data_IF_398787165959
#
_entry.id   IF_398787165959
#
_cell.length_a   1.000
_cell.length_b   1.000
_cell.length_c   1.000
_cell.angle_alpha   90.00
_cell.angle_beta   90.00
_cell.angle_gamma   90.00
#
_symmetry.space_group_name_H-M   'P 1'
#
loop_
_entity.id
_entity.type
_entity.pdbx_description
1 polymer ?
#
# COMPACT_ATOMS: atom_id res chain seq x y z
N UNK A 1 -61.15 -32.51 27.08
CA UNK A 1 -59.52 -33.04 26.50
C UNK A 1 -59.04 -34.25 27.15
N UNK A 2 -58.93 -35.18 27.16
CA UNK A 2 -58.63 -36.36 27.78
C UNK A 2 -57.32 -36.30 28.38
N UNK A 3 -56.52 -36.83 29.72
CA UNK A 3 -55.42 -37.18 29.84
C UNK A 3 -54.30 -37.56 28.97
N UNK A 4 -54.45 -38.46 28.33
CA UNK A 4 -53.49 -39.02 27.09
C UNK A 4 -53.20 -37.94 25.69
N UNK A 5 -54.36 -37.26 25.96
CA UNK A 5 -54.48 -35.91 24.94
C UNK A 5 -53.07 -34.69 25.24
N UNK A 6 -53.47 -34.35 26.51
CA UNK A 6 -52.76 -33.73 27.20
C UNK A 6 -50.91 -34.12 27.71
N UNK A 7 -51.14 -35.63 27.30
CA UNK A 7 -49.72 -36.17 27.49
C UNK A 7 -48.74 -35.87 26.18
N UNK A 8 -49.72 -36.35 25.03
CA UNK A 8 -49.20 -36.40 23.79
C UNK A 8 -48.78 -34.37 23.65
N UNK A 9 -49.44 -33.61 23.83
CA UNK A 9 -49.31 -32.26 23.35
C UNK A 9 -48.01 -31.96 24.23
N UNK A 10 -48.01 -32.44 25.44
CA UNK A 10 -46.30 -32.17 26.25
C UNK A 10 -45.18 -32.38 25.57
N UNK A 11 -45.71 -34.18 24.83
CA UNK A 11 -44.69 -34.67 24.23
C UNK A 11 -44.34 -33.76 23.30
N UNK A 12 -45.64 -33.76 22.17
CA UNK A 12 -44.93 -32.67 21.21
C UNK A 12 -44.31 -31.57 21.55
N UNK A 13 -44.09 -30.68 22.50
CA UNK A 13 -43.87 -29.01 22.77
C UNK A 13 -42.15 -29.54 23.35
N UNK A 14 -42.13 -30.43 24.32
CA UNK A 14 -40.82 -30.83 24.37
C UNK A 14 -39.74 -31.50 23.05
N UNK A 15 -40.49 -31.99 22.44
CA UNK A 15 -39.50 -32.22 20.77
C UNK A 15 -39.67 -31.06 19.88
N UNK A 16 -40.70 -30.09 19.92
CA UNK A 16 -40.14 -29.25 19.05
C UNK A 16 -39.28 -28.18 20.37
N UNK A 17 -39.05 -28.06 21.03
CA UNK A 17 -38.08 -27.30 21.65
C UNK A 17 -36.75 -27.55 22.14
N UNK A 18 -36.73 -29.05 22.14
CA UNK A 18 -35.32 -30.05 21.43
C UNK A 18 -34.71 -29.62 20.16
N UNK A 19 -35.69 -29.28 19.35
CA UNK A 19 -35.66 -29.38 17.89
C UNK A 19 -34.99 -28.34 17.59
N UNK A 20 -35.45 -27.21 18.27
CA UNK A 20 -35.31 -25.30 18.34
C UNK A 20 -33.87 -25.49 19.14
N UNK A 21 -33.78 -25.67 19.99
CA UNK A 21 -32.39 -25.51 20.76
C UNK A 21 -31.10 -26.50 19.72
N UNK A 22 -31.18 -27.53 19.00
CA UNK A 22 -30.47 -28.07 18.32
C UNK A 22 -30.18 -27.37 16.97
N UNK A 23 -31.21 -26.48 16.18
CA UNK A 23 -30.82 -25.57 15.42
C UNK A 23 -30.10 -24.19 15.88
N UNK A 24 -30.61 -24.08 17.09
CA UNK A 24 -29.85 -22.94 17.59
C UNK A 24 -28.63 -22.91 18.08
N UNK A 25 -28.52 -23.87 18.08
CA UNK A 25 -26.74 -23.95 18.66
C UNK A 25 -25.90 -24.36 17.46
N UNK A 26 -26.57 -25.16 16.08
CA UNK A 26 -26.22 -25.27 15.12
C UNK A 26 -25.31 -24.22 14.52
N UNK A 27 -26.70 -22.83 14.37
CA UNK A 27 -26.41 -21.51 14.30
C UNK A 27 -25.26 -20.53 14.70
N UNK A 28 -24.96 -21.20 16.02
CA UNK A 28 -24.39 -20.44 16.69
C UNK A 28 -22.71 -20.73 16.45
N UNK A 29 -22.79 -22.64 16.40
CA UNK A 29 -21.58 -22.70 15.37
C UNK A 29 -21.11 -22.22 13.94
N UNK A 30 -21.62 -22.34 13.33
CA UNK A 30 -21.72 -21.57 11.72
C UNK A 30 -21.33 -20.04 12.14
N UNK A 31 -22.12 -19.03 13.06
CA UNK A 31 -21.57 -17.74 13.50
C UNK A 31 -19.95 -18.10 13.92
N UNK A 32 -19.65 -18.84 14.52
CA UNK A 32 -18.02 -19.10 15.18
C UNK A 32 -17.39 -19.28 13.92
N UNK A 33 -17.61 -20.35 12.95
CA UNK A 33 -16.60 -20.04 11.47
C UNK A 33 -16.47 -19.14 11.24
N UNK A 34 -17.59 -18.83 10.87
CA UNK A 34 -17.26 -17.43 9.64
C UNK A 34 -16.98 -16.53 10.60
N UNK A 35 -16.79 -16.13 11.78
CA UNK A 35 -15.90 -15.08 12.56
C UNK A 35 -15.09 -15.50 12.39
N UNK A 36 -14.33 -16.91 12.54
CA UNK A 36 -12.82 -17.62 12.35
C UNK A 36 -12.49 -17.81 11.10
N UNK A 37 -12.95 -17.48 9.60
CA UNK A 37 -13.08 -17.41 8.57
C UNK A 37 -12.55 -16.18 7.79
N UNK A 38 -13.12 -15.01 8.82
CA UNK A 38 -13.21 -13.51 8.45
C UNK A 38 -11.50 -13.41 9.35
N UNK A 39 -11.83 -13.55 9.83
CA UNK A 39 -10.36 -13.62 10.80
C UNK A 39 -9.07 -14.02 10.04
N UNK A 40 -9.24 -15.04 9.86
CA UNK A 40 -8.24 -16.17 9.03
C UNK A 40 -8.00 -15.36 7.20
N UNK A 41 -9.31 -14.63 7.05
CA UNK A 41 -9.43 -13.90 5.60
C UNK A 41 -8.23 -12.52 6.25
N UNK A 42 -8.72 -11.49 7.12
CA UNK A 42 -7.74 -10.73 7.55
C UNK A 42 -6.69 -11.00 7.85
N UNK A 43 -6.51 -12.00 9.04
CA UNK A 43 -5.15 -12.61 8.68
C UNK A 43 -3.96 -12.38 7.58
N UNK A 44 -4.63 -12.90 6.46
CA UNK A 44 -4.05 -13.96 4.78
C UNK A 44 -3.98 -12.54 4.16
N UNK A 45 -5.07 -11.64 4.14
CA UNK A 45 -4.73 -10.77 3.04
C UNK A 45 -3.29 -9.53 4.47
N UNK A 46 -3.65 -9.30 5.25
CA UNK A 46 -2.07 -8.69 6.28
C UNK A 46 -1.07 -9.52 5.63
N UNK A 47 -0.75 -10.98 6.23
CA UNK A 47 0.52 -11.37 5.47
C UNK A 47 1.05 -11.20 3.90
N UNK A 48 0.10 -11.11 3.20
CA UNK A 48 -0.39 -10.59 1.63
C UNK A 48 0.44 -9.59 1.65
N UNK A 49 -0.04 -8.50 2.24
CA UNK A 49 0.32 -6.97 2.02
C UNK A 49 1.75 -6.98 2.79
N UNK A 50 1.91 -7.64 3.70
CA UNK A 50 3.61 -7.75 4.07
C UNK A 50 4.61 -8.41 3.33
N UNK A 51 4.20 -9.38 2.55
CA UNK A 51 5.11 -9.91 1.64
C UNK A 51 5.25 -9.57 0.34
N UNK A 52 4.00 -8.73 0.23
CA UNK A 52 4.14 -7.46 -1.55
C UNK A 52 4.62 -6.67 -1.06
N UNK A 53 4.72 -5.88 -0.29
CA UNK A 53 5.49 -4.55 0.47
C UNK A 53 5.96 -4.37 1.54
N UNK A 54 7.50 -4.25 1.54
CA UNK A 54 8.03 -3.94 2.97
C UNK A 54 7.57 -2.44 3.47
N UNK A 55 6.49 -2.49 4.20
CA UNK A 55 6.53 -0.88 4.86
C UNK A 55 7.22 -0.08 5.37
N UNK A 56 8.32 -0.36 5.22
CA UNK A 56 9.22 0.28 5.18
C UNK A 56 10.46 -0.07 3.50
N UNK A 57 10.40 1.40 2.91
CA UNK A 57 11.22 0.97 1.23
C UNK A 57 12.12 0.94 1.28
N UNK A 58 12.64 0.05 1.44
CA UNK A 58 13.90 -0.19 1.79
C UNK A 58 14.88 -0.32 0.37
N UNK A 59 15.49 0.27 0.07
CA UNK A 59 16.42 1.08 -1.23
C UNK A 59 17.09 -0.92 -1.21
N UNK A 60 16.36 -1.94 -1.44
CA UNK A 60 17.14 -3.28 -1.82
C UNK A 60 17.27 -3.67 -3.20
N UNK A 61 18.31 -3.38 -3.35
CA UNK A 61 18.83 -4.06 -4.38
C UNK A 61 18.99 -5.36 -5.39
N UNK A 62 17.85 -5.61 -5.47
CA UNK A 62 17.46 -7.03 -6.39
C UNK A 62 17.81 -7.56 -7.72
N UNK A 63 19.02 -6.38 -8.24
CA UNK A 63 19.13 -6.28 -9.39
C UNK A 63 17.97 -6.40 -10.35
N UNK A 64 17.16 -6.38 -9.91
CA UNK A 64 15.94 -5.73 -10.72
C UNK A 64 15.84 -4.55 -11.39
N UNK A 65 15.82 -4.29 -12.85
CA UNK A 65 15.69 -2.83 -13.25
C UNK A 65 14.28 -3.44 -13.79
N UNK A 66 13.33 -3.64 -13.35
CA UNK A 66 12.26 -3.82 -13.83
C UNK A 66 11.19 -2.94 -12.87
N UNK A 67 10.57 -1.97 -13.61
CA UNK A 67 9.81 -1.34 -13.15
C UNK A 67 7.99 -0.77 -12.65
N UNK A 68 7.49 -2.10 -12.03
CA UNK A 68 6.47 -1.89 -11.74
C UNK A 68 5.68 -1.09 -10.82
N UNK A 69 4.45 -0.29 -10.97
CA UNK A 69 4.06 0.73 -9.98
C UNK A 69 4.14 0.75 -8.65
N UNK A 70 4.59 1.42 -7.83
CA UNK A 70 4.90 0.91 -6.71
C UNK A 70 4.24 1.83 -5.62
N UNK A 71 3.52 1.29 -4.67
CA UNK A 71 2.17 1.94 -3.78
C UNK A 71 2.93 1.59 -2.63
N UNK A 72 2.81 3.02 -1.99
CA UNK A 72 3.11 2.68 -0.80
C UNK A 72 2.05 3.97 0.25
N UNK A 73 1.64 3.46 1.50
CA UNK A 73 1.10 3.88 2.33
C UNK A 73 0.91 4.00 4.19
N UNK A 74 2.32 3.50 4.52
CA UNK A 74 3.06 3.96 5.74
C UNK A 74 3.16 5.05 5.83
N UNK A 75 2.78 5.84 7.71
CA UNK A 75 3.43 7.47 7.68
C UNK A 75 4.64 7.96 7.23
N UNK A 76 5.46 7.31 7.05
CA UNK A 76 7.26 7.28 6.45
C UNK A 76 7.33 6.07 5.78
N UNK A 77 8.30 6.38 4.59
CA UNK A 77 9.43 5.33 4.06
C UNK A 77 10.82 5.95 3.34
N UNK A 78 11.58 5.14 3.30
CA UNK A 78 12.06 5.90 2.09
C UNK A 78 12.11 5.06 0.92
N UNK A 79 12.87 5.84 -0.20
CA UNK A 79 12.65 5.08 -1.48
C UNK A 79 13.58 5.85 -2.52
N UNK A 80 13.73 4.95 -3.32
CA UNK A 80 14.79 5.38 -4.77
C UNK A 80 14.33 4.51 -5.54
N UNK A 81 15.17 5.06 -6.62
CA UNK A 81 15.26 4.70 -8.10
C UNK A 81 15.33 2.71 -7.93
N UNK A 82 15.40 2.45 -9.30
CA UNK A 82 15.24 0.63 -9.34
C UNK A 82 16.75 0.68 -9.86
N UNK A 83 17.33 -0.48 -8.91
CA UNK A 83 19.02 -0.60 -9.09
C UNK A 83 19.44 0.71 -7.70
N UNK A 84 19.28 1.41 -7.04
CA UNK A 84 19.78 1.98 -5.79
C UNK A 84 20.52 1.40 -5.03
N UNK A 85 22.07 1.12 -4.63
CA UNK A 85 22.54 2.51 -5.69
C UNK A 85 23.68 1.92 -6.71
N UNK A 86 23.28 1.20 -7.26
CA UNK A 86 23.66 1.23 -8.36
C UNK A 86 23.16 1.84 -9.44
N UNK A 87 23.53 1.90 -10.58
CA UNK A 87 23.00 2.78 -11.95
C UNK A 87 21.60 1.89 -12.13
N UNK A 88 20.62 2.85 -12.14
CA UNK A 88 19.43 2.28 -12.68
C UNK A 88 19.57 2.16 -14.14
N UNK A 89 18.66 0.64 -14.77
CA UNK A 89 18.65 0.29 -15.46
C UNK A 89 18.03 0.83 -17.17
N UNK A 90 17.87 0.70 -18.28
CA UNK A 90 17.88 1.31 -19.31
C UNK A 90 16.06 1.48 -19.53
N UNK A 91 15.66 2.80 -20.02
CA UNK A 91 14.51 2.64 -20.50
C UNK A 91 13.21 2.37 -19.71
N UNK A 92 12.99 2.52 -18.36
CA UNK A 92 12.02 2.64 -17.64
C UNK A 92 11.58 3.58 -17.18
N UNK A 93 10.50 3.88 -17.26
CA UNK A 93 9.37 4.76 -16.45
C UNK A 93 8.87 4.35 -14.92
N UNK A 94 8.82 4.46 -14.12
CA UNK A 94 8.73 4.10 -12.72
C UNK A 94 7.63 5.13 -12.43
N UNK A 95 6.25 5.04 -11.77
CA UNK A 95 5.73 5.55 -10.80
C UNK A 95 5.53 4.93 -9.87
N UNK A 96 5.65 5.73 -8.48
CA UNK A 96 5.36 5.59 -6.93
C UNK A 96 4.10 6.43 -6.82
N UNK A 97 3.11 5.55 -5.84
CA UNK A 97 2.27 6.36 -5.68
C UNK A 97 2.12 6.43 -4.07
N UNK A 98 1.98 7.70 -3.49
CA UNK A 98 2.23 7.34 -1.87
C UNK A 98 0.34 8.00 -1.08
N UNK A 99 0.00 7.13 -0.27
CA UNK A 99 -1.49 7.51 0.43
C UNK A 99 -1.66 7.44 1.67
N UNK A 100 -1.17 8.61 2.12
CA UNK A 100 -1.34 8.69 3.80
C UNK A 100 -2.78 8.66 3.91
N UNK A 101 -2.55 8.62 5.69
CA UNK A 101 -3.93 8.67 6.32
C UNK A 101 -4.65 10.04 5.63
N UNK A 102 -6.25 10.28 5.49
CA UNK A 102 -6.93 10.99 5.52
C UNK A 102 -6.82 12.18 6.82
N UNK A 103 -6.41 13.50 6.26
CA UNK A 103 -6.70 14.70 6.62
C UNK A 103 -5.21 15.04 7.04
N UNK A 104 -4.32 14.46 6.33
CA UNK A 104 -2.66 14.62 6.10
C UNK A 104 -1.71 14.64 5.35
N UNK A 105 -0.85 15.29 4.82
CA UNK A 105 -0.04 15.70 3.83
C UNK A 105 1.53 15.10 3.56
N UNK A 106 1.98 15.24 2.39
CA UNK A 106 3.21 14.65 2.73
C UNK A 106 4.72 15.41 2.45
N UNK A 107 5.44 15.27 2.80
CA UNK A 107 6.90 15.90 2.94
C UNK A 107 7.47 15.01 2.36
N UNK A 108 8.68 15.28 0.56
CA UNK A 108 9.37 14.61 0.18
C UNK A 108 10.78 15.27 0.50
N UNK A 109 11.75 14.16 1.02
CA UNK A 109 13.33 15.31 0.76
C UNK A 109 14.44 14.16 0.40
N UNK A 110 14.61 14.21 -1.42
CA UNK A 110 15.98 13.63 -1.91
C UNK A 110 16.87 13.79 -0.94
N UNK A 111 17.51 12.51 -0.57
CA UNK A 111 18.78 12.47 0.07
C UNK A 111 20.02 11.88 -0.42
N UNK A 112 19.74 11.97 -2.50
CA UNK A 112 20.83 11.08 -3.05
C UNK A 112 19.91 11.65 -4.31
N UNK A 113 20.73 12.16 -5.27
CA UNK A 113 20.08 12.73 -6.69
C UNK A 113 21.38 12.71 -7.66
N UNK A 114 21.20 11.85 -8.62
CA UNK A 114 22.31 11.53 -9.85
C UNK A 114 21.32 11.24 -11.27
N UNK A 115 21.23 11.74 -11.61
CA UNK A 115 20.75 11.67 -13.05
C UNK A 115 21.45 11.32 -14.58
N UNK A 116 21.57 10.84 -15.37
CA UNK A 116 22.55 11.17 -16.49
C UNK A 116 22.35 12.03 -17.11
N UNK A 117 21.26 12.70 -17.78
CA UNK A 117 21.06 13.25 -18.30
C UNK A 117 19.67 14.37 -18.28
N UNK A 118 19.56 15.62 -19.36
CA UNK A 118 18.25 16.44 -18.71
C UNK A 118 17.05 15.63 -19.24
N UNK A 119 16.92 14.15 -20.08
CA UNK A 119 16.08 13.40 -21.02
C UNK A 119 16.09 12.14 -19.77
N UNK A 120 16.55 12.25 -18.22
CA UNK A 120 16.76 11.05 -17.50
C UNK A 120 16.19 11.57 -16.37
N UNK A 121 14.60 12.03 -15.70
CA UNK A 121 13.95 12.62 -14.20
C UNK A 121 12.78 12.55 -14.04
N UNK A 122 12.92 12.87 -12.65
CA UNK A 122 11.99 13.13 -11.32
C UNK A 122 11.39 14.23 -11.86
N UNK A 123 9.76 13.74 -11.85
CA UNK A 123 8.65 14.70 -11.62
C UNK A 123 7.92 14.17 -10.62
N UNK A 124 7.19 15.24 -9.72
CA UNK A 124 6.75 15.30 -8.64
C UNK A 124 4.90 15.96 -8.65
N UNK A 125 3.93 15.24 -8.65
CA UNK A 125 2.26 15.66 -8.75
C UNK A 125 1.97 15.78 -7.73
N UNK A 126 1.12 16.38 -7.55
CA UNK A 126 0.50 16.94 -5.90
C UNK A 126 -1.05 15.69 -6.21
N UNK A 127 -1.07 14.47 -5.98
CA UNK A 127 -2.04 13.45 -5.92
C UNK A 127 -2.17 12.49 -6.61
N UNK A 128 -2.61 11.43 -6.71
CA UNK A 128 -2.89 10.26 -6.72
C UNK A 128 -1.95 9.58 -8.53
N UNK A 129 -2.15 10.64 -9.46
CA UNK A 129 -1.65 10.42 -11.13
C UNK A 129 -0.47 11.28 -11.22
N UNK A 130 -0.29 10.83 -12.69
CA UNK A 130 0.63 12.11 -13.16
C UNK A 130 -0.24 12.95 -13.86
N UNK A 131 -1.44 12.74 -14.21
CA UNK A 131 -2.40 13.91 -14.43
C UNK A 131 -2.58 14.68 -13.06
N UNK A 132 -2.59 15.06 -12.75
CA UNK A 132 -2.60 15.70 -10.98
C UNK A 132 -1.31 17.06 -11.48
N UNK A 133 -1.96 18.00 -10.72
CA UNK A 133 -1.02 19.17 -10.59
C UNK A 133 0.70 18.86 -10.49
N UNK A 134 1.47 19.33 -11.25
CA UNK A 134 3.14 19.56 -10.83
C UNK A 134 3.38 20.36 -10.08
N UNK A 135 4.07 19.51 -9.00
CA UNK A 135 4.85 19.93 -7.30
C UNK A 135 6.26 20.23 -8.38
N UNK A 136 6.57 19.57 -8.98
CA UNK A 136 8.31 20.07 -9.79
C UNK A 136 7.93 19.94 -11.17
N UNK A 137 9.19 21.09 -11.79
CA UNK A 137 9.48 20.49 -13.19
C UNK A 137 10.19 19.48 -13.02
N UNK A 138 10.21 18.85 -14.16
CA UNK A 138 11.92 17.84 -14.59
C UNK A 138 12.80 18.05 -13.94
N UNK A 139 13.19 17.11 -12.67
CA UNK A 139 14.38 17.43 -12.05
C UNK A 139 15.44 16.66 -12.70
N UNK A 140 16.60 17.14 -12.63
CA UNK A 140 17.60 16.19 -13.26
C UNK A 140 19.14 16.57 -12.85
N UNK A 141 20.15 15.68 -13.46
CA UNK A 141 21.53 15.59 -13.38
C UNK A 141 21.79 15.33 -12.41
N UNK A 142 23.24 16.24 -11.80
CA UNK A 142 23.62 16.00 -10.18
C UNK A 142 23.48 17.12 -9.36
N UNK A 143 22.31 17.66 -8.41
CA UNK A 143 22.42 18.92 -8.23
C UNK A 143 22.75 18.38 -6.38
N UNK A 144 23.72 19.45 -5.78
CA UNK A 144 23.57 19.24 -4.38
C UNK A 144 22.75 18.91 -3.78
N UNK A 145 22.43 18.04 -2.83
CA UNK A 145 21.44 17.96 -1.88
C UNK A 145 20.46 18.86 -0.96
N UNK A 146 21.45 20.31 -0.49
CA UNK A 146 20.74 21.37 -0.05
C UNK A 146 20.32 22.39 -0.61
N UNK A 147 20.50 22.10 -2.04
CA UNK A 147 19.91 23.08 -2.87
C UNK A 147 18.04 22.59 -3.25
N UNK A 148 18.28 21.06 -2.80
CA UNK A 148 16.66 20.68 -3.57
C UNK A 148 15.65 21.00 -2.01
N UNK A 149 14.98 21.51 -2.19
CA UNK A 149 13.90 22.07 -1.42
C UNK A 149 12.76 20.84 -1.17
N UNK A 150 12.40 20.30 0.26
CA UNK A 150 11.42 19.61 0.66
C UNK A 150 9.92 20.12 -0.08
N UNK A 151 9.22 18.93 -0.65
CA UNK A 151 8.14 19.17 -1.70
C UNK A 151 7.15 18.78 -0.91
N UNK A 152 6.14 19.23 -0.55
CA UNK A 152 5.29 18.66 0.41
C UNK A 152 3.64 19.00 -0.80
N UNK A 153 3.18 18.03 -0.60
CA UNK A 153 1.54 17.83 -1.35
C UNK A 153 0.38 18.56 -0.73
N UNK A 154 -1.02 19.10 -1.56
CA UNK A 154 -1.45 19.46 -0.89
C UNK A 154 -2.97 18.85 0.03
N UNK A 155 -2.82 17.30 -0.48
CA UNK A 155 -3.40 17.06 0.47
C UNK A 155 -2.75 15.31 0.61
N UNK A 156 -3.63 14.22 1.05
CA UNK A 156 -3.05 13.06 1.51
C UNK A 156 -2.08 11.77 0.12
N UNK A 157 -2.44 12.44 -0.73
CA UNK A 157 -1.46 12.06 -2.07
C UNK A 157 -0.84 12.45 -2.84
N UNK A 158 0.31 11.49 -3.28
CA UNK A 158 1.89 12.49 -3.91
C UNK A 158 1.81 10.79 -4.69
N UNK A 159 2.08 11.64 -6.00
CA UNK A 159 2.87 10.97 -7.31
C UNK A 159 4.13 11.17 -7.77
N UNK A 160 5.25 10.48 -8.00
CA UNK A 160 6.55 10.40 -8.28
C UNK A 160 6.77 9.63 -9.63
N UNK A 161 6.97 10.16 -10.54
CA UNK A 161 7.60 9.51 -11.78
C UNK A 161 9.02 9.77 -12.33
N UNK A 162 10.04 8.47 -11.97
CA UNK A 162 11.01 8.61 -12.31
C UNK A 162 10.93 8.09 -13.89
N UNK A 163 11.52 8.73 -15.10
CA UNK A 163 11.93 8.37 -16.23
C UNK A 163 12.53 8.08 -16.57
N UNK A 164 13.61 7.27 -17.17
CA UNK A 164 14.94 6.80 -17.45
C UNK A 164 14.68 6.71 -18.84
N UNK A 165 15.33 7.65 -19.79
CA UNK A 165 15.84 7.31 -21.42
C UNK A 165 17.05 7.19 -21.14
N UNK A 166 17.62 6.65 -21.95
CA UNK A 166 19.33 6.14 -22.66
C UNK A 166 19.42 4.85 -21.38
N UNK A 167 21.14 4.32 -21.97
CA UNK A 167 21.44 3.04 -21.35
C UNK A 167 22.27 3.33 -20.63
N UNK A 168 22.84 4.65 -20.31
CA UNK A 168 23.88 4.65 -19.48
C UNK A 168 23.36 5.38 -17.78
N UNK A 169 23.11 4.81 -16.70
CA UNK A 169 22.56 5.04 -15.88
C UNK A 169 23.35 5.39 -14.67
N UNK A 170 23.06 6.54 -13.93
CA UNK A 170 23.75 7.01 -13.03
C UNK A 170 23.29 6.34 -11.83
N UNK A 171 23.70 6.34 -10.79
CA UNK A 171 23.15 5.90 -9.13
C UNK A 171 21.85 6.20 -9.10
N UNK A 172 21.51 7.05 -9.54
CA UNK A 172 19.76 7.18 -9.43
C UNK A 172 19.50 8.30 -8.37
N UNK A 173 18.99 7.90 -7.38
CA UNK A 173 17.89 8.76 -6.13
C UNK A 173 17.47 7.82 -5.00
N UNK A 174 17.32 8.45 -4.00
CA UNK A 174 16.91 8.23 -2.85
C UNK A 174 16.45 9.48 -2.33
N UNK A 175 14.95 9.09 -1.80
CA UNK A 175 14.01 10.45 -0.98
C UNK A 175 13.84 9.53 0.13
N UNK A 176 13.49 10.61 1.33
CA UNK A 176 12.10 9.80 2.03
C UNK A 176 11.20 10.44 2.16
N UNK A 177 10.33 10.09 2.42
CA UNK A 177 8.94 10.73 2.86
C UNK A 177 8.45 10.71 4.10
N UNK A 178 7.46 11.50 4.77
CA UNK A 178 6.74 11.36 5.90
C UNK A 178 5.20 11.71 5.73
N UNK A 179 4.44 11.77 6.40
CA UNK A 179 3.01 11.97 6.63
C UNK A 179 3.66 13.44 7.91
N UNK A 180 2.95 14.80 7.11
CA UNK A 180 2.79 16.03 7.89
C UNK A 180 1.08 16.37 8.36
N UNK A 181 0.95 17.20 9.29
CA UNK A 181 -0.61 17.97 9.46
C UNK A 181 -0.61 18.94 8.46
#
# INVERSE_FOLDING_TARGET
>A
MNQQEKSTKISLLHDMVQEHRQKSALAIEQKEVLKQQSEYLNSTLMKVRETMWPETGACVNTGSYMCPPKNYNAPAAKICSPGYPNAYGDLNTCIYNIAVKEGSRVELRFLTFSTYSSNTYVKVYDGNSTSSPNLTERMSGNPTISSLKSIKSSGRYLTIKFAANYNYGSIGWQAEYKTIA
#
